data_IF_342315658963
#
_entry.id   IF_342315658963
#
_cell.length_a   1.000
_cell.length_b   1.000
_cell.length_c   1.000
_cell.angle_alpha   90.00
_cell.angle_beta   90.00
_cell.angle_gamma   90.00
#
_symmetry.space_group_name_H-M   'P 1'
#
loop_
_entity.id
_entity.type
_entity.pdbx_description
1 polymer ?
#
# COMPACT_ATOMS: atom_id res chain seq x y z
N UNK A 1 -21.38 -21.89 34.72
CA UNK A 1 -20.51 -23.04 34.64
C UNK A 1 -20.02 -23.55 33.04
N UNK A 2 -18.73 -23.31 33.32
CA UNK A 2 -17.81 -23.51 32.18
C UNK A 2 -17.16 -25.15 31.88
N UNK A 3 -17.17 -26.19 31.14
CA UNK A 3 -15.84 -26.76 30.87
C UNK A 3 -14.76 -26.34 30.72
N UNK A 4 -13.61 -26.43 31.43
CA UNK A 4 -12.47 -26.40 31.08
C UNK A 4 -11.72 -27.24 30.68
N UNK A 5 -10.55 -27.47 29.87
CA UNK A 5 -9.40 -28.27 30.16
C UNK A 5 -8.95 -28.81 28.76
N UNK A 6 -7.65 -28.50 28.11
CA UNK A 6 -6.45 -28.69 27.99
C UNK A 6 -6.16 -30.11 26.86
N UNK A 7 -5.30 -29.39 25.90
CA UNK A 7 -4.47 -30.97 25.23
C UNK A 7 -3.18 -30.22 24.10
N UNK A 8 -1.78 -30.18 25.41
CA UNK A 8 -1.22 -29.23 24.06
C UNK A 8 -0.11 -30.44 23.40
N UNK A 9 0.28 -29.76 21.91
CA UNK A 9 1.36 -31.02 21.62
C UNK A 9 2.38 -29.88 20.53
N UNK A 10 3.64 -29.63 21.53
CA UNK A 10 4.75 -29.03 20.86
C UNK A 10 5.68 -30.10 20.48
N UNK A 11 5.74 -29.61 18.97
CA UNK A 11 6.83 -31.02 18.56
C UNK A 11 8.09 -29.96 17.78
N UNK A 12 9.34 -30.36 18.43
CA UNK A 12 11.09 -29.72 18.45
C UNK A 12 11.21 -30.61 17.21
N UNK A 13 12.21 -30.06 16.73
CA UNK A 13 13.34 -30.50 15.90
C UNK A 13 14.17 -29.33 15.43
N UNK A 14 15.89 -29.16 15.48
CA UNK A 14 16.63 -29.92 16.59
C UNK A 14 18.09 -28.65 16.41
N UNK A 15 18.31 -28.34 17.88
CA UNK A 15 19.79 -27.72 17.50
C UNK A 15 20.93 -28.55 17.98
N UNK A 16 22.18 -28.95 17.50
CA UNK A 16 23.40 -29.79 18.08
C UNK A 16 24.34 -28.65 18.46
N UNK A 17 25.00 -28.57 19.81
CA UNK A 17 26.07 -28.27 20.39
C UNK A 17 27.31 -28.72 19.52
N UNK A 18 28.01 -28.25 20.22
CA UNK A 18 29.72 -28.73 21.20
C UNK A 18 30.82 -28.37 19.81
N UNK A 19 32.02 -28.18 20.61
CA UNK A 19 32.50 -27.32 21.99
C UNK A 19 33.85 -27.05 21.19
N UNK A 20 34.54 -26.06 22.25
CA UNK A 20 36.05 -26.80 22.88
C UNK A 20 36.88 -25.11 23.04
N UNK A 21 37.15 -25.56 24.35
CA UNK A 21 38.26 -24.63 25.19
C UNK A 21 39.31 -23.27 24.85
N UNK A 22 39.08 -22.28 25.05
CA UNK A 22 40.47 -20.99 25.81
C UNK A 22 42.13 -21.67 25.66
N UNK A 23 42.86 -21.04 25.57
CA UNK A 23 42.70 -19.35 25.90
C UNK A 23 44.69 -18.82 25.32
N UNK A 24 44.80 -17.74 25.11
CA UNK A 24 46.94 -17.59 24.59
C UNK A 24 46.90 -15.98 24.36
N UNK A 25 47.16 -15.17 25.37
CA UNK A 25 47.22 -13.80 25.16
C UNK A 25 48.91 -13.76 24.58
N UNK A 26 48.71 -12.15 24.04
CA UNK A 26 50.66 -11.54 24.20
C UNK A 26 50.04 -9.65 23.09
N UNK A 27 51.00 -9.40 24.13
CA UNK A 27 50.94 -7.70 24.58
C UNK A 27 51.19 -7.12 23.10
N UNK A 28 50.60 -5.63 23.37
CA UNK A 28 50.84 -4.12 22.87
C UNK A 28 51.78 -3.75 22.27
N UNK A 29 52.27 -3.62 21.09
CA UNK A 29 53.46 -1.94 21.54
C UNK A 29 52.47 -1.00 21.04
N UNK A 30 52.73 0.57 21.26
CA UNK A 30 52.06 1.71 21.53
C UNK A 30 53.16 2.27 20.44
N UNK A 31 52.47 2.84 19.23
CA UNK A 31 53.54 3.71 18.27
C UNK A 31 52.71 4.80 18.57
N UNK A 32 53.11 5.94 18.89
CA UNK A 32 52.97 7.39 18.58
C UNK A 32 53.32 7.79 17.28
N UNK A 33 51.78 8.87 16.51
CA UNK A 33 52.42 9.62 15.71
C UNK A 33 51.03 10.89 15.53
N UNK A 34 51.94 12.10 15.90
CA UNK A 34 50.45 13.17 15.85
C UNK A 34 50.02 12.98 14.67
N UNK A 35 49.13 13.23 13.96
CA UNK A 35 48.90 14.18 12.67
C UNK A 35 47.51 15.01 13.60
N UNK A 36 48.04 16.46 13.44
CA UNK A 36 46.59 17.70 13.22
C UNK A 36 46.14 17.29 11.66
N UNK A 37 44.78 16.23 11.86
CA UNK A 37 43.69 16.55 10.82
C UNK A 37 43.00 18.03 11.00
N UNK A 38 43.04 18.97 10.54
CA UNK A 38 42.17 19.59 10.59
C UNK A 38 40.86 19.42 10.20
N UNK A 39 39.86 19.50 10.73
CA UNK A 39 38.51 19.33 10.39
C UNK A 39 38.02 20.36 9.50
N UNK A 40 37.53 20.12 8.65
CA UNK A 40 36.74 20.70 8.17
C UNK A 40 34.87 21.45 8.73
N UNK A 41 35.68 22.48 9.18
CA UNK A 41 34.35 23.23 10.18
C UNK A 41 32.97 23.33 9.38
N UNK A 42 32.38 21.71 9.68
CA UNK A 42 31.09 22.39 8.59
C UNK A 42 29.97 23.38 9.57
N UNK A 43 29.79 23.91 8.48
CA UNK A 43 28.64 25.08 8.41
C UNK A 43 27.97 25.42 9.15
N UNK A 44 27.31 24.42 9.99
CA UNK A 44 26.09 24.11 10.36
C UNK A 44 24.85 25.58 10.35
N UNK A 45 25.08 26.78 10.08
CA UNK A 45 24.29 27.73 10.05
C UNK A 45 23.33 27.97 8.59
N UNK A 46 24.63 27.52 7.44
CA UNK A 46 24.05 27.77 6.46
C UNK A 46 22.93 26.82 5.87
N UNK A 47 23.49 25.23 6.30
CA UNK A 47 22.77 24.09 5.99
C UNK A 47 21.21 23.62 6.45
N UNK A 48 21.00 24.81 7.21
CA UNK A 48 20.15 24.75 8.91
C UNK A 48 18.71 25.21 7.62
N UNK A 49 18.72 26.47 7.50
CA UNK A 49 17.75 27.32 6.14
C UNK A 49 17.45 26.50 5.08
N UNK A 50 18.18 25.90 4.50
CA UNK A 50 18.07 24.92 2.96
C UNK A 50 17.61 23.61 3.76
N UNK A 51 17.74 22.42 4.84
CA UNK A 51 16.97 21.68 5.12
C UNK A 51 15.67 22.01 5.23
N UNK A 52 15.31 23.05 5.96
CA UNK A 52 13.57 23.27 6.46
C UNK A 52 12.83 23.89 5.37
N UNK A 53 13.70 24.37 3.97
CA UNK A 53 12.71 24.28 2.60
C UNK A 53 12.95 23.52 1.88
N UNK A 54 14.10 22.45 1.95
CA UNK A 54 13.86 20.88 1.73
C UNK A 54 12.52 20.16 2.15
N UNK A 55 12.41 20.19 3.26
CA UNK A 55 11.08 19.54 4.15
C UNK A 55 9.99 20.40 3.60
N UNK A 56 9.70 21.18 3.44
CA UNK A 56 8.35 22.18 3.07
C UNK A 56 8.01 21.84 1.81
N UNK A 57 9.47 21.92 0.75
CA UNK A 57 9.15 21.49 -0.57
C UNK A 57 9.12 20.01 -0.54
N UNK A 58 9.38 18.53 0.27
CA UNK A 58 8.52 17.63 0.19
C UNK A 58 6.90 17.42 0.60
N UNK A 59 6.48 18.13 1.76
CA UNK A 59 5.69 18.34 1.96
C UNK A 59 4.60 18.67 0.57
N UNK A 60 5.03 19.79 0.18
CA UNK A 60 3.69 20.35 -1.03
C UNK A 60 4.16 19.20 -1.90
N UNK A 61 5.29 18.30 -2.20
CA UNK A 61 4.98 17.31 -3.25
C UNK A 61 4.09 16.23 -2.96
N UNK A 62 4.50 15.87 -2.07
CA UNK A 62 3.42 14.84 -0.86
C UNK A 62 2.10 14.84 -1.29
N UNK A 63 1.93 16.35 -0.58
CA UNK A 63 0.10 16.38 -0.60
C UNK A 63 -0.41 16.46 -2.11
N UNK A 64 0.33 17.36 -2.85
CA UNK A 64 -0.03 18.03 -4.03
C UNK A 64 -0.42 16.25 -4.80
N UNK A 65 0.55 14.79 -4.68
CA UNK A 65 0.71 14.07 -5.13
C UNK A 65 -0.80 13.03 -4.68
N UNK A 66 -0.49 13.24 -3.14
CA UNK A 66 -2.07 12.16 -2.64
C UNK A 66 -3.30 13.14 -3.56
N UNK A 67 -3.28 14.20 -3.69
CA UNK A 67 -4.80 14.80 -4.31
C UNK A 67 -4.98 14.43 -5.63
N UNK A 68 -3.48 14.24 -6.72
CA UNK A 68 -3.96 13.20 -7.84
C UNK A 68 -3.83 12.35 -7.75
N UNK A 69 -3.32 11.35 -6.59
CA UNK A 69 -3.99 9.91 -6.69
C UNK A 69 -5.90 9.84 -6.12
N UNK A 70 -6.07 10.64 -5.32
CA UNK A 70 -7.09 10.57 -5.04
C UNK A 70 -8.09 10.60 -6.25
N UNK A 71 -7.91 11.12 -7.45
CA UNK A 71 -8.80 11.40 -8.50
C UNK A 71 -8.66 10.40 -9.24
N UNK A 72 -7.27 10.05 -9.32
CA UNK A 72 -6.47 8.11 -10.38
C UNK A 72 -7.54 7.56 -9.39
N UNK A 73 -7.41 7.28 -8.18
CA UNK A 73 -8.15 6.01 -7.71
C UNK A 73 -9.96 6.31 -7.94
N UNK A 74 -10.36 7.17 -8.23
CA UNK A 74 -11.69 7.20 -8.24
C UNK A 74 -11.86 6.78 -9.85
N UNK A 75 -11.32 7.32 -10.83
CA UNK A 75 -11.43 7.28 -12.56
C UNK A 75 -10.75 5.39 -12.46
N UNK A 76 -9.97 4.82 -11.89
CA UNK A 76 -9.70 3.67 -12.00
C UNK A 76 -10.83 2.27 -11.39
N UNK A 77 -10.99 3.27 -10.03
CA UNK A 77 -12.41 2.04 -9.66
C UNK A 77 -13.20 2.45 -10.30
N UNK A 78 -14.16 3.54 -11.01
CA UNK A 78 -15.12 3.55 -12.29
C UNK A 78 -14.93 3.35 -12.89
N UNK A 79 -13.94 2.84 -13.76
CA UNK A 79 -13.10 1.82 -14.75
C UNK A 79 -13.31 0.21 -14.43
N UNK A 80 -13.50 -0.29 -13.36
CA UNK A 80 -13.61 -1.13 -12.83
C UNK A 80 -14.77 -1.74 -12.50
N UNK A 81 -15.99 -0.94 -12.98
CA UNK A 81 -17.41 -1.35 -12.50
C UNK A 81 -18.22 -2.26 -13.57
N UNK A 82 -17.54 -2.01 -14.84
CA UNK A 82 -17.87 -2.83 -15.90
C UNK A 82 -17.52 -4.06 -16.10
N UNK A 83 -16.08 -4.47 -16.38
CA UNK A 83 -15.06 -5.75 -15.62
C UNK A 83 -15.72 -6.66 -14.86
N UNK A 84 -15.88 -5.59 -13.43
CA UNK A 84 -16.45 -6.45 -12.51
C UNK A 84 -17.85 -7.10 -12.31
N UNK A 85 -18.80 -6.51 -13.04
CA UNK A 85 -20.10 -7.06 -13.51
C UNK A 85 -20.08 -7.75 -14.30
N UNK A 86 -19.77 -7.52 -15.83
CA UNK A 86 -19.14 -8.67 -16.57
C UNK A 86 -18.91 -9.90 -15.76
N UNK A 87 -17.75 -9.62 -15.31
CA UNK A 87 -17.03 -11.10 -14.25
C UNK A 87 -18.43 -12.19 -13.48
N UNK A 88 -18.84 -10.89 -12.40
CA UNK A 88 -20.15 -11.73 -12.06
C UNK A 88 -21.16 -12.78 -12.74
N UNK A 89 -21.53 -11.33 -13.73
CA UNK A 89 -22.49 -12.45 -13.99
C UNK A 89 -22.41 -13.72 -15.44
N UNK A 90 -20.76 -13.31 -15.76
CA UNK A 90 -20.36 -14.89 -16.86
C UNK A 90 -20.10 -15.98 -15.84
N UNK A 91 -19.87 -15.47 -14.68
CA UNK A 91 -19.08 -16.26 -13.44
C UNK A 91 -20.38 -17.20 -12.86
N UNK A 92 -21.50 -16.52 -12.59
CA UNK A 92 -22.98 -16.88 -12.97
C UNK A 92 -23.19 -18.40 -13.79
N UNK A 93 -23.27 -17.45 -14.90
CA UNK A 93 -23.61 -18.42 -16.07
C UNK A 93 -22.57 -19.50 -16.27
N UNK A 94 -21.34 -19.58 -16.01
CA UNK A 94 -20.51 -20.76 -15.99
C UNK A 94 -21.03 -21.82 -15.33
N UNK A 95 -21.54 -21.43 -13.76
CA UNK A 95 -22.13 -22.44 -12.91
C UNK A 95 -23.35 -22.64 -13.18
N UNK A 96 -23.75 -22.47 -13.51
CA UNK A 96 -25.51 -23.08 -14.46
C UNK A 96 -24.59 -23.69 -15.40
N UNK A 97 -24.31 -23.50 -16.65
CA UNK A 97 -23.94 -24.59 -17.35
C UNK A 97 -23.22 -25.54 -16.99
N UNK A 98 -22.24 -25.67 -15.92
CA UNK A 98 -21.41 -26.97 -14.86
C UNK A 98 -22.56 -27.37 -14.21
N UNK A 99 -23.57 -27.35 -13.80
CA UNK A 99 -24.62 -27.57 -12.77
C UNK A 99 -25.74 -28.34 -13.07
N UNK A 100 -25.83 -28.20 -14.26
CA UNK A 100 -26.95 -29.04 -15.05
C UNK A 100 -26.45 -30.82 -15.11
N UNK A 101 -26.66 -31.58 -14.29
CA UNK A 101 -26.65 -32.76 -14.28
C UNK A 101 -27.63 -33.29 -15.71
N UNK A 102 -27.28 -34.06 -15.99
CA UNK A 102 -27.44 -34.81 -17.41
C UNK A 102 -28.17 -35.82 -17.19
N UNK A 103 -29.55 -35.42 -16.01
CA UNK A 103 -30.73 -36.85 -15.99
C UNK A 103 -31.86 -35.93 -16.84
N UNK A 104 -32.16 -37.04 -17.57
CA UNK A 104 -33.67 -37.09 -18.16
C UNK A 104 -33.98 -35.87 -18.64
N UNK A 105 -33.80 -35.38 -20.11
CA UNK A 105 -34.36 -34.52 -21.11
C UNK A 105 -33.82 -35.02 -22.41
N UNK A 106 -34.86 -35.52 -23.12
CA UNK A 106 -34.99 -35.53 -24.69
C UNK A 106 -34.14 -34.70 -25.30
N UNK A 107 -33.89 -33.55 -24.74
CA UNK A 107 -33.55 -31.94 -25.37
C UNK A 107 -32.44 -31.34 -24.73
N UNK A 108 -31.16 -32.64 -24.39
CA UNK A 108 -29.98 -32.10 -23.54
C UNK A 108 -29.05 -31.57 -24.81
N UNK A 109 -29.16 -30.30 -24.30
CA UNK A 109 -27.63 -30.01 -25.33
C UNK A 109 -26.27 -31.04 -25.42
N UNK A 110 -26.14 -31.88 -26.59
CA UNK A 110 -24.60 -32.41 -26.57
C UNK A 110 -24.13 -31.90 -26.21
N UNK A 111 -23.35 -32.53 -25.36
CA UNK A 111 -22.01 -32.55 -24.86
C UNK A 111 -20.59 -31.47 -25.21
N UNK A 112 -20.31 -31.56 -26.64
CA UNK A 112 -19.67 -31.26 -27.76
C UNK A 112 -20.22 -29.39 -27.30
N UNK A 113 -21.19 -29.33 -27.35
CA UNK A 113 -22.04 -28.20 -27.69
C UNK A 113 -21.83 -27.49 -26.15
N UNK A 114 -22.20 -27.75 -25.09
CA UNK A 114 -22.16 -27.71 -23.83
C UNK A 114 -20.27 -27.30 -23.58
N UNK A 115 -19.77 -27.91 -24.16
CA UNK A 115 -17.72 -27.62 -23.92
C UNK A 115 -17.77 -26.70 -24.80
N UNK A 116 -17.91 -26.52 -25.83
CA UNK A 116 -18.19 -25.29 -26.73
C UNK A 116 -18.51 -24.07 -25.92
N UNK A 117 -19.73 -23.65 -24.82
CA UNK A 117 -19.87 -22.67 -24.54
C UNK A 117 -19.35 -22.73 -23.22
N UNK A 118 -18.88 -23.62 -22.53
CA UNK A 118 -18.16 -23.58 -21.29
C UNK A 118 -16.75 -22.55 -21.56
N UNK A 119 -16.19 -23.03 -22.70
CA UNK A 119 -14.86 -22.41 -23.34
C UNK A 119 -14.83 -20.97 -23.39
N UNK A 120 -16.66 -20.51 -24.41
CA UNK A 120 -16.35 -19.39 -25.14
C UNK A 120 -16.63 -18.22 -23.74
N UNK A 121 -17.05 -18.70 -22.42
CA UNK A 121 -17.84 -18.21 -21.45
C UNK A 121 -16.23 -18.23 -20.41
N UNK A 122 -15.01 -18.89 -20.03
CA UNK A 122 -14.07 -18.88 -19.86
C UNK A 122 -12.98 -18.06 -20.44
N UNK A 123 -12.83 -18.02 -21.48
CA UNK A 123 -12.03 -16.37 -22.51
C UNK A 123 -12.65 -16.02 -22.15
N UNK A 124 -13.74 -15.06 -21.65
CA UNK A 124 -14.59 -14.42 -21.95
C UNK A 124 -14.66 -13.54 -20.68
N UNK A 125 -14.64 -14.62 -19.37
CA UNK A 125 -13.85 -14.49 -18.04
C UNK A 125 -12.44 -14.10 -18.12
N UNK A 126 -11.49 -14.60 -18.75
CA UNK A 126 -10.16 -14.00 -19.13
C UNK A 126 -9.52 -12.75 -19.53
N UNK A 127 -10.70 -12.64 -20.15
CA UNK A 127 -10.55 -11.30 -20.81
C UNK A 127 -10.82 -10.00 -20.15
N UNK A 128 -12.07 -10.46 -19.07
CA UNK A 128 -12.05 -9.38 -17.82
C UNK A 128 -11.06 -8.92 -16.93
N UNK A 129 -11.01 -10.13 -16.60
CA UNK A 129 -9.72 -10.54 -15.66
C UNK A 129 -8.08 -9.93 -15.91
N UNK A 130 -7.93 -9.86 -17.23
CA UNK A 130 -6.80 -9.25 -17.81
C UNK A 130 -7.15 -7.54 -17.92
N UNK A 131 -8.23 -7.12 -17.94
CA UNK A 131 -8.78 -5.50 -17.80
C UNK A 131 -8.53 -5.56 -16.22
N UNK A 132 -8.86 -6.17 -15.56
CA UNK A 132 -8.79 -5.49 -13.71
C UNK A 132 -7.29 -6.14 -13.90
N UNK A 133 -6.33 -6.88 -13.86
CA UNK A 133 -5.16 -6.91 -14.05
C UNK A 133 -4.07 -5.74 -13.75
N UNK A 134 -4.86 -5.04 -15.51
CA UNK A 134 -4.37 -3.76 -15.77
C UNK A 134 -4.51 -2.81 -14.98
N UNK A 135 -5.97 -2.30 -14.33
CA UNK A 135 -6.22 -1.29 -13.52
C UNK A 135 -5.52 -1.63 -12.13
N UNK A 136 -5.19 -3.10 -11.79
CA UNK A 136 -4.29 -3.36 -10.21
C UNK A 136 -3.48 -2.93 -10.13
N UNK A 137 -2.87 -2.93 -11.52
CA UNK A 137 -1.24 -2.38 -11.66
C UNK A 137 -1.43 -0.73 -11.98
N UNK A 138 -2.28 0.16 -12.69
CA UNK A 138 -1.72 1.31 -12.46
C UNK A 138 -2.96 1.78 -10.74
N UNK A 139 -3.01 0.85 -10.32
CA UNK A 139 -3.71 0.89 -8.76
C UNK A 139 -1.93 1.42 -8.11
N UNK A 140 -1.47 0.39 -8.28
CA UNK A 140 -0.06 0.16 -7.88
C UNK A 140 1.15 1.00 -7.89
N UNK A 141 1.24 1.13 -9.27
CA UNK A 141 2.15 2.26 -10.04
C UNK A 141 1.68 3.88 -9.21
N UNK A 142 0.27 4.10 -8.92
CA UNK A 142 -0.22 5.33 -8.59
C UNK A 142 0.51 5.56 -7.25
N UNK A 143 0.10 4.37 -6.10
CA UNK A 143 0.35 4.03 -4.97
C UNK A 143 2.40 3.64 -4.74
N UNK A 144 2.89 3.45 -5.23
CA UNK A 144 4.30 3.20 -5.45
C UNK A 144 5.09 4.53 -5.63
N UNK A 145 4.42 5.52 -6.47
CA UNK A 145 4.95 6.79 -6.61
C UNK A 145 4.51 8.15 -5.12
N UNK A 146 3.70 7.60 -4.95
CA UNK A 146 2.96 8.31 -3.84
C UNK A 146 4.22 7.55 -2.18
N UNK A 147 4.46 6.31 -2.24
CA UNK A 147 5.25 5.86 -1.80
C UNK A 147 6.35 6.33 -1.58
N UNK A 148 6.97 6.49 -2.64
CA UNK A 148 8.40 7.30 -3.03
C UNK A 148 8.53 8.46 -2.44
N UNK A 149 7.45 9.50 -2.54
CA UNK A 149 7.55 10.77 -2.18
C UNK A 149 7.24 10.86 -0.64
N UNK A 150 6.51 9.98 -0.25
CA UNK A 150 6.34 9.75 1.34
C UNK A 150 7.94 9.59 2.65
N UNK A 151 8.80 8.30 1.39
CA UNK A 151 10.00 8.29 1.88
C UNK A 151 11.04 9.14 1.32
N UNK A 152 10.77 9.98 0.54
CA UNK A 152 11.31 11.55 0.59
C UNK A 152 11.20 12.43 1.81
N UNK A 153 9.73 12.76 1.93
CA UNK A 153 9.20 13.46 3.00
C UNK A 153 9.67 12.49 4.65
N UNK A 154 10.16 11.70 4.77
CA UNK A 154 10.67 11.43 6.27
C UNK A 154 11.86 11.53 6.06
N UNK A 155 12.99 11.33 5.05
CA UNK A 155 14.20 11.90 4.79
C UNK A 155 14.11 13.14 4.91
N UNK A 156 13.70 13.60 4.56
CA UNK A 156 13.72 15.22 4.53
C UNK A 156 13.64 15.66 6.13
N UNK A 157 12.59 14.79 6.80
CA UNK A 157 12.46 14.73 8.28
C UNK A 157 13.24 15.10 9.04
N UNK A 158 13.81 13.87 8.69
CA UNK A 158 14.98 13.04 9.76
C UNK A 158 16.33 13.91 9.69
N UNK A 159 16.34 15.00 8.94
CA UNK A 159 17.49 15.96 8.64
C UNK A 159 17.37 17.04 9.30
N UNK A 160 16.01 17.75 10.44
CA UNK A 160 15.81 18.58 11.07
C UNK A 160 15.40 18.46 11.93
N UNK A 161 15.78 19.48 12.74
CA UNK A 161 15.61 19.30 14.29
C UNK A 161 14.37 20.03 14.54
N UNK A 162 13.59 19.59 15.28
CA UNK A 162 12.68 20.41 16.05
C UNK A 162 12.71 21.49 16.66
N UNK A 163 13.68 21.59 17.16
CA UNK A 163 13.94 22.68 18.09
C UNK A 163 14.79 24.08 17.53
N UNK A 164 14.46 24.01 16.44
CA UNK A 164 14.68 24.65 15.17
C UNK A 164 13.99 25.53 14.78
N UNK A 165 14.04 27.39 14.96
CA UNK A 165 13.39 28.51 14.82
C UNK A 165 12.96 28.83 13.54
N UNK A 166 13.59 28.17 12.28
CA UNK A 166 13.24 28.72 11.24
C UNK A 166 12.07 27.20 10.73
N UNK A 167 11.94 26.22 11.42
CA UNK A 167 11.10 24.91 11.32
C UNK A 167 10.06 25.81 11.93
N UNK A 168 10.33 26.26 13.34
CA UNK A 168 9.00 26.46 14.25
C UNK A 168 8.00 28.07 13.65
N UNK A 169 9.11 29.03 12.48
CA UNK A 169 8.48 29.66 11.88
C UNK A 169 7.77 29.04 10.57
N UNK A 170 7.90 28.09 9.89
CA UNK A 170 7.84 27.70 9.00
C UNK A 170 6.16 26.89 9.32
N UNK A 171 6.27 25.68 10.40
CA UNK A 171 5.49 25.32 10.43
C UNK A 171 4.24 25.89 11.64
N UNK A 172 4.76 26.92 12.58
CA UNK A 172 3.67 27.92 13.33
C UNK A 172 2.12 27.66 13.03
N UNK A 173 1.41 27.06 13.95
CA UNK A 173 0.06 26.44 14.06
C UNK A 173 -0.79 27.84 13.60
N UNK A 174 -1.62 27.76 12.72
CA UNK A 174 -2.40 28.65 12.04
C UNK A 174 -3.56 28.66 12.15
N UNK A 175 -4.72 29.00 12.63
CA UNK A 175 -6.27 29.07 11.87
C UNK A 175 -6.02 27.68 10.40
N UNK A 176 -5.38 28.17 9.50
CA UNK A 176 -5.50 27.86 8.44
C UNK A 176 -4.09 26.79 7.39
N UNK A 177 -3.07 26.55 8.79
CA UNK A 177 -2.03 25.57 8.86
C UNK A 177 -2.14 24.90 10.02
N UNK A 178 -1.81 23.48 9.52
CA UNK A 178 -1.73 22.17 10.66
C UNK A 178 -0.44 22.04 11.22
N UNK A 179 -0.06 22.03 12.22
CA UNK A 179 1.37 21.47 12.44
C UNK A 179 2.34 20.56 11.98
N UNK A 180 3.26 20.70 11.96
CA UNK A 180 4.14 20.11 11.30
C UNK A 180 3.91 18.64 11.55
N UNK A 181 3.45 18.08 12.86
CA UNK A 181 3.79 16.60 13.41
C UNK A 181 1.99 15.90 12.68
N UNK A 182 1.06 17.03 12.39
CA UNK A 182 -0.35 16.28 12.23
C UNK A 182 0.24 16.33 10.01
N UNK A 183 0.40 16.99 10.02
CA UNK A 183 0.59 17.18 8.45
C UNK A 183 1.58 15.58 8.28
N UNK A 184 2.91 15.40 8.98
CA UNK A 184 3.39 14.28 8.72
C UNK A 184 2.44 13.02 9.23
N UNK A 185 1.92 13.02 10.49
CA UNK A 185 0.82 11.88 10.76
C UNK A 185 -0.20 12.10 9.55
N UNK A 186 -0.74 13.30 9.06
CA UNK A 186 -1.79 12.70 7.52
C UNK A 186 -1.33 12.36 6.22
N UNK A 187 0.45 12.68 6.14
CA UNK A 187 1.24 11.71 5.05
C UNK A 187 1.44 9.94 4.98
N UNK A 188 1.48 9.46 6.68
CA UNK A 188 1.05 8.08 6.57
C UNK A 188 -0.11 7.49 6.27
N UNK A 189 -0.89 8.46 7.48
CA UNK A 189 -2.78 8.14 6.98
C UNK A 189 -3.12 7.90 5.93
N UNK A 190 -2.29 8.69 4.78
CA UNK A 190 -2.77 8.88 3.22
C UNK A 190 -2.75 7.93 2.80
N UNK A 191 -1.16 7.54 2.69
CA UNK A 191 -0.49 6.33 2.40
C UNK A 191 -1.45 5.08 2.55
N UNK A 192 -1.44 4.86 4.08
CA UNK A 192 -1.99 3.51 4.10
C UNK A 192 -3.45 3.29 3.69
N UNK A 193 -3.89 4.40 4.15
CA UNK A 193 -5.61 4.22 3.27
C UNK A 193 -5.52 3.61 1.64
N UNK A 194 -4.83 4.02 0.65
CA UNK A 194 -4.78 3.30 -0.23
C UNK A 194 -3.82 2.32 -0.58
N UNK A 195 -2.68 2.36 0.35
CA UNK A 195 -2.03 1.10 0.43
C UNK A 195 -2.86 -0.25 0.25
N UNK A 196 -3.74 -0.11 1.77
CA UNK A 196 -4.44 -1.27 2.33
C UNK A 196 -5.48 -1.48 1.45
N UNK A 197 -6.13 -0.10 0.59
CA UNK A 197 -7.34 -0.91 -0.47
C UNK A 197 -6.55 -1.80 -1.23
N UNK A 198 -5.21 -1.25 -2.05
CA UNK A 198 -4.56 -1.99 -2.89
C UNK A 198 -3.98 -3.47 -2.73
N UNK A 199 -3.96 -3.72 -1.72
CA UNK A 199 -3.40 -4.83 -0.59
C UNK A 199 -4.45 -5.94 -0.94
N UNK A 200 -5.97 -5.71 -0.64
CA UNK A 200 -7.43 -6.13 -0.17
C UNK A 200 -7.76 -6.13 -1.39
N UNK A 201 -7.68 -5.47 -3.02
CA UNK A 201 -7.96 -5.55 -4.07
C UNK A 201 -7.04 -6.71 -4.82
N UNK A 202 -5.63 -6.92 -4.64
CA UNK A 202 -4.71 -7.63 -5.23
C UNK A 202 -4.75 -9.03 -4.02
N UNK A 203 -4.96 -9.35 -3.26
CA UNK A 203 -5.34 -10.35 -2.34
C UNK A 203 -6.00 -10.87 -2.71
N UNK A 204 -7.84 -10.53 -3.31
CA UNK A 204 -8.67 -10.61 -3.84
C UNK A 204 -8.75 -11.44 -5.54
N UNK A 205 -8.20 -10.73 -6.27
CA UNK A 205 -7.36 -10.86 -7.90
C UNK A 205 -6.91 -12.13 -7.50
N UNK A 206 -5.82 -12.42 -6.31
CA UNK A 206 -5.29 -13.97 -6.77
C UNK A 206 -6.08 -15.42 -6.20
N UNK A 207 -6.77 -14.58 -5.11
CA UNK A 207 -7.95 -16.17 -4.95
C UNK A 207 -9.50 -16.21 -5.23
N UNK A 208 -9.43 -15.87 -6.93
CA UNK A 208 -10.10 -16.02 -7.72
C UNK A 208 -10.62 -17.51 -8.15
N UNK A 209 -11.69 -17.97 -7.44
CA UNK A 209 -12.35 -19.30 -8.10
C UNK A 209 -13.80 -19.13 -9.03
N UNK A 210 -13.58 -19.34 -10.23
CA UNK A 210 -15.02 -19.06 -10.71
C UNK A 210 -15.86 -19.96 -10.18
N UNK A 211 -15.79 -21.13 -9.67
CA UNK A 211 -16.56 -22.22 -8.89
C UNK A 211 -17.27 -21.65 -7.45
N UNK A 212 -16.65 -21.02 -7.17
CA UNK A 212 -17.00 -20.40 -5.74
C UNK A 212 -17.43 -18.98 -5.86
N UNK A 213 -18.91 -18.19 -6.03
CA UNK A 213 -19.46 -17.79 -5.74
C UNK A 213 -18.90 -16.23 -5.32
N UNK A 214 -18.52 -16.76 -3.79
CA UNK A 214 -17.91 -15.98 -2.80
C UNK A 214 -16.53 -15.06 -3.14
N UNK A 215 -15.86 -15.93 -3.94
CA UNK A 215 -14.37 -15.31 -4.18
C UNK A 215 -14.90 -13.87 -4.89
N UNK A 216 -15.92 -14.14 -6.24
CA UNK A 216 -16.25 -13.11 -6.86
C UNK A 216 -16.79 -12.09 -6.01
N UNK A 217 -18.04 -11.98 -5.18
CA UNK A 217 -17.89 -10.99 -4.41
C UNK A 217 -17.43 -10.47 -3.37
N UNK A 218 -16.45 -11.12 -2.76
CA UNK A 218 -15.36 -10.84 -2.27
C UNK A 218 -14.93 -9.58 -3.37
N UNK A 219 -14.28 -10.07 -4.24
CA UNK A 219 -13.48 -9.28 -5.10
C UNK A 219 -14.50 -7.87 -5.51
N UNK A 220 -15.46 -7.97 -5.36
CA UNK A 220 -16.76 -6.69 -6.12
C UNK A 220 -16.85 -5.94 -4.86
N UNK A 221 -16.85 -6.76 -3.44
CA UNK A 221 -16.34 -6.09 -2.63
C UNK A 221 -15.63 -5.13 -2.02
N UNK A 222 -14.30 -5.51 -2.57
CA UNK A 222 -12.93 -5.04 -2.21
C UNK A 222 -12.61 -3.78 -2.89
N UNK A 223 -13.68 -3.21 -3.79
CA UNK A 223 -13.50 -1.87 -4.37
C UNK A 223 -14.51 -0.84 -3.78
N UNK A 224 -15.16 -1.21 -2.35
CA UNK A 224 -16.08 -0.55 -1.92
C UNK A 224 -14.94 0.44 -0.81
N UNK A 225 -14.91 1.31 -0.77
CA UNK A 225 -13.98 2.05 0.63
C UNK A 225 -15.01 2.00 1.83
N UNK A 226 -14.18 1.92 2.90
CA UNK A 226 -14.88 2.52 4.07
C UNK A 226 -14.86 3.95 4.25
N UNK A 227 -16.34 3.52 4.72
CA UNK A 227 -17.15 5.25 4.82
C UNK A 227 -16.05 6.21 5.93
N UNK A 228 -15.39 5.48 7.14
CA UNK A 228 -14.85 6.05 8.01
C UNK A 228 -13.25 7.11 7.39
N UNK A 229 -12.92 5.54 6.74
CA UNK A 229 -11.42 5.88 5.84
C UNK A 229 -11.52 6.74 4.88
N UNK A 230 -12.61 7.16 3.92
CA UNK A 230 -12.82 8.27 3.17
C UNK A 230 -13.10 9.19 3.69
N UNK A 231 -13.89 9.48 4.90
CA UNK A 231 -13.76 10.99 5.50
C UNK A 231 -12.80 11.13 5.94
N UNK A 232 -12.18 10.15 6.77
CA UNK A 232 -10.80 10.84 7.24
C UNK A 232 -9.65 11.22 5.82
N UNK A 233 -9.76 10.86 4.61
CA UNK A 233 -9.12 11.09 3.67
C UNK A 233 -9.41 12.58 3.10
N UNK A 234 -11.07 12.73 2.82
CA UNK A 234 -11.30 13.95 2.76
C UNK A 234 -11.38 15.08 3.43
N UNK A 235 -11.29 14.51 4.73
CA UNK A 235 -10.37 15.45 6.09
C UNK A 235 -8.71 16.11 5.58
N UNK A 236 -7.87 14.93 5.43
CA UNK A 236 -6.98 15.28 5.08
C UNK A 236 -6.46 15.84 3.59
N UNK A 237 -7.34 16.13 2.67
CA UNK A 237 -7.45 16.58 1.68
C UNK A 237 -8.06 18.11 1.58
N UNK A 238 -8.78 18.18 1.95
CA UNK A 238 -9.47 19.60 2.46
C UNK A 238 -8.64 20.57 3.68
N UNK A 239 -7.69 19.99 4.60
CA UNK A 239 -7.04 21.03 5.25
C UNK A 239 -5.89 20.85 4.51
N UNK A 240 -5.57 20.18 3.42
CA UNK A 240 -3.99 20.16 3.31
C UNK A 240 -3.93 20.63 1.51
N UNK A 241 -5.44 20.83 1.30
CA UNK A 241 -5.38 21.97 -0.19
C UNK A 241 -4.63 23.24 -0.23
N UNK A 242 -3.98 23.96 0.43
CA UNK A 242 -3.51 25.12 0.86
C UNK A 242 -1.87 24.53 0.01
N UNK A 243 -1.25 23.51 0.69
CA UNK A 243 -0.07 22.78 -0.13
C UNK A 243 0.20 22.40 -1.48
N UNK A 244 -1.19 21.95 -1.57
CA UNK A 244 -1.14 21.71 -2.79
C UNK A 244 -1.13 23.09 -4.04
N UNK A 245 -1.89 23.52 -3.54
CA UNK A 245 -1.71 24.82 -4.31
C UNK A 245 -0.40 26.01 -4.42
N UNK A 246 0.72 25.53 -3.22
CA UNK A 246 1.84 25.95 -3.00
C UNK A 246 2.85 26.06 -3.98
N UNK A 247 2.94 27.25 -4.80
CA UNK A 247 4.36 26.96 -5.79
C UNK A 247 5.35 27.18 -5.03
N UNK A 248 6.18 26.25 -4.90
CA UNK A 248 7.67 26.27 -4.55
C UNK A 248 8.82 28.05 -5.35
N UNK A 249 9.10 28.77 -4.75
CA UNK A 249 9.74 30.30 -5.15
C UNK A 249 11.06 29.80 -4.98
#
# INVERSE_FOLDING_TARGET
MPPTVSGDFLGRCGVRRGDDFSPGGRKIPNVFSSQHEILPSFDSRESLPRMSRELHACLIRYFARLDRLDEKWKDLSKRAERPLQVLANRTEQLRHVMNEETDEAEDSVDRETRGRLIFKILMGLEEEVVLLRDILTQFNDANQDLKNHLVNLENARSKVSLNDETILELFRETPYRPKLELLLQWAVEGFQFYHNMYLRISDCMKSIDYKVEETIDNLVSSFTEEKRGRKNINRILAFTQFLAKETLH
#
